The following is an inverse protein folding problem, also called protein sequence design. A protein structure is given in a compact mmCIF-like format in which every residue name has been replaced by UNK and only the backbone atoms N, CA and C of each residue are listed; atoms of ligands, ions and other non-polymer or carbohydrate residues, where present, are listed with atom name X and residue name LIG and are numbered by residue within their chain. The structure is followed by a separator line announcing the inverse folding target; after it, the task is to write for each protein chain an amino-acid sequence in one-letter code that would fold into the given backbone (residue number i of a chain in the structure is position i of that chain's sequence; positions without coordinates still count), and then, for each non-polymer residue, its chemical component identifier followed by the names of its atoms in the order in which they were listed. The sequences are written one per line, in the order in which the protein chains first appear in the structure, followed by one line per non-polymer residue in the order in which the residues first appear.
data_IF_841031995843
#
_entry.id   IF_841031995843
#
_cell.length_a   1.000
_cell.length_b   1.000
_cell.length_c   1.000
_cell.angle_alpha   90.00
_cell.angle_beta   90.00
_cell.angle_gamma   90.00
#
_symmetry.space_group_name_H-M   'P 1'
#
loop_
_entity.id
_entity.type
_entity.pdbx_description
1 polymer ?
#
# COMPACT_ATOMS: atom_id res chain seq x y z
N UNK A 1 -15.97 8.81 -16.44
CA UNK A 1 -16.21 7.81 -17.53
C UNK A 1 -15.08 6.14 -16.24
N UNK A 2 -16.24 5.53 -16.08
CA UNK A 2 -15.73 4.56 -15.11
C UNK A 2 -14.94 3.88 -16.29
N UNK A 3 -13.04 3.71 -15.25
CA UNK A 3 -12.01 3.05 -15.95
C UNK A 3 -12.53 1.51 -16.21
N UNK A 4 -13.16 0.70 -15.52
CA UNK A 4 -13.96 -0.16 -15.75
C UNK A 4 -14.95 -1.09 -16.34
N UNK A 5 -15.13 0.37 -16.96
CA UNK A 5 -16.00 -0.35 -18.47
C UNK A 5 -15.41 -0.60 -19.77
N UNK A 6 -13.51 0.09 -19.96
CA UNK A 6 -12.64 -0.25 -20.60
C UNK A 6 -11.39 -0.95 -20.57
N UNK A 7 -11.64 -1.74 -19.39
CA UNK A 7 -10.18 -2.10 -19.08
C UNK A 7 -9.93 -3.48 -20.49
N UNK A 8 -10.67 -3.91 -21.06
CA UNK A 8 -9.75 -4.67 -22.22
C UNK A 8 -8.65 -3.93 -23.26
N UNK A 9 -9.11 -2.56 -22.71
CA UNK A 9 -8.14 -1.65 -23.59
C UNK A 9 -6.92 -1.18 -23.03
N UNK A 10 -6.53 -1.38 -21.45
CA UNK A 10 -5.56 -1.23 -21.00
C UNK A 10 -4.15 -1.65 -21.52
N UNK A 11 -3.22 -0.45 -22.42
CA UNK A 11 -1.76 -1.69 -22.29
C UNK A 11 -1.00 -1.48 -20.82
N UNK A 12 -0.56 -2.95 -21.15
CA UNK A 12 0.43 -3.38 -19.92
C UNK A 12 1.73 -3.66 -20.88
N UNK A 13 2.58 -3.20 -20.04
CA UNK A 13 3.99 -3.25 -19.82
C UNK A 13 4.84 -3.95 -18.93
N UNK A 14 5.04 -5.00 -18.85
CA UNK A 14 5.90 -6.10 -17.76
C UNK A 14 7.42 -5.52 -17.54
N UNK A 15 7.72 -5.64 -16.61
CA UNK A 15 9.03 -5.09 -16.22
C UNK A 15 9.95 -5.99 -15.74
N UNK A 16 10.48 -7.10 -15.89
CA UNK A 16 11.22 -8.06 -14.75
C UNK A 16 12.24 -7.12 -13.63
N UNK A 17 12.38 -7.65 -12.46
CA UNK A 17 13.08 -7.49 -11.53
C UNK A 17 14.20 -7.19 -12.00
N UNK A 18 15.02 -7.87 -12.40
CA UNK A 18 16.34 -7.07 -12.89
C UNK A 18 16.66 -6.18 -13.76
N UNK A 19 15.68 -5.65 -14.31
CA UNK A 19 15.57 -4.99 -15.64
C UNK A 19 16.40 -3.28 -15.22
N UNK A 20 17.17 -2.15 -15.85
CA UNK A 20 17.08 -0.97 -15.90
C UNK A 20 15.59 -0.26 -15.77
N UNK A 21 15.68 0.11 -14.86
CA UNK A 21 14.10 1.28 -15.14
C UNK A 21 13.94 2.05 -15.92
N UNK A 22 15.12 2.77 -16.48
CA UNK A 22 15.65 3.93 -17.28
C UNK A 22 15.80 3.26 -18.49
N UNK A 23 15.57 1.83 -19.17
CA UNK A 23 15.79 1.18 -20.12
C UNK A 23 14.28 0.25 -20.66
N UNK A 24 13.54 1.42 -19.93
CA UNK A 24 12.09 0.87 -20.57
C UNK A 24 11.59 1.18 -21.71
N UNK A 25 10.91 0.66 -22.68
CA UNK A 25 10.33 1.26 -24.26
C UNK A 25 8.70 1.22 -23.76
N UNK A 26 8.40 2.52 -23.46
CA UNK A 26 7.38 2.72 -23.14
C UNK A 26 6.76 3.36 -24.29
N UNK A 27 7.25 4.23 -25.46
CA UNK A 27 7.06 4.29 -26.26
C UNK A 27 6.18 3.79 -27.48
N UNK A 28 6.67 2.62 -27.79
CA UNK A 28 6.02 1.00 -28.81
C UNK A 28 4.93 1.13 -28.41
N UNK A 29 4.57 0.85 -27.15
CA UNK A 29 3.24 0.54 -26.44
C UNK A 29 2.68 0.77 -26.52
N UNK A 30 2.70 2.27 -26.37
CA UNK A 30 1.21 2.89 -26.27
C UNK A 30 0.60 2.84 -28.16
N UNK A 31 -1.08 3.60 -27.70
CA UNK A 31 -1.78 3.57 -29.18
C UNK A 31 -1.44 4.83 -29.88
N UNK A 32 -1.62 5.21 -30.64
CA UNK A 32 -1.56 6.48 -31.46
C UNK A 32 -2.30 7.44 -30.51
N UNK A 33 -2.23 8.20 -29.79
CA UNK A 33 -2.64 9.22 -29.08
C UNK A 33 -2.13 10.44 -29.26
N UNK A 34 -2.71 11.43 -28.55
CA UNK A 34 -2.18 13.20 -28.79
C UNK A 34 -1.08 13.22 -27.80
N UNK A 35 0.04 13.75 -28.17
CA UNK A 35 1.25 13.77 -27.09
C UNK A 35 1.96 12.75 -26.50
N UNK A 36 1.28 11.36 -27.61
CA UNK A 36 2.42 10.06 -27.04
C UNK A 36 3.69 10.78 -26.74
N UNK A 37 4.62 11.30 -27.30
CA UNK A 37 6.12 11.26 -26.66
C UNK A 37 5.83 11.90 -25.56
N UNK A 38 5.19 13.03 -25.23
CA UNK A 38 5.30 13.76 -23.80
C UNK A 38 4.74 12.63 -22.57
N UNK A 39 3.56 11.81 -23.02
CA UNK A 39 2.93 10.64 -22.37
C UNK A 39 3.98 9.76 -22.17
N UNK A 40 4.79 9.45 -22.87
CA UNK A 40 6.16 8.21 -22.74
C UNK A 40 7.19 9.01 -21.81
N UNK A 41 7.31 9.70 -22.07
CA UNK A 41 8.41 10.41 -21.28
C UNK A 41 8.41 10.52 -19.66
N UNK A 42 6.82 10.77 -19.72
CA UNK A 42 6.25 11.21 -18.31
C UNK A 42 6.18 9.87 -17.46
N UNK A 43 5.93 8.97 -18.17
CA UNK A 43 5.42 7.24 -17.39
C UNK A 43 7.15 6.75 -17.84
N UNK A 44 7.41 7.19 -18.16
CA UNK A 44 9.27 6.46 -17.99
C UNK A 44 9.78 7.51 -16.32
N UNK A 45 9.82 8.59 -16.21
CA UNK A 45 9.93 9.59 -15.50
C UNK A 45 9.07 8.62 -13.91
N UNK A 46 7.54 8.98 -14.09
CA UNK A 46 7.14 8.25 -13.16
C UNK A 46 7.63 6.66 -12.59
N UNK A 47 8.21 5.88 -13.34
CA UNK A 47 8.37 4.90 -13.07
C UNK A 47 9.61 4.52 -12.75
N UNK A 48 10.87 5.80 -12.61
CA UNK A 48 12.04 6.04 -12.09
C UNK A 48 11.34 6.22 -10.35
N UNK A 49 10.63 7.04 -10.80
CA UNK A 49 10.41 7.33 -9.27
C UNK A 49 9.52 6.64 -8.48
N UNK A 50 8.58 5.62 -9.01
CA UNK A 50 8.32 4.44 -8.01
C UNK A 50 9.20 3.67 -7.68
N UNK A 51 10.40 3.14 -8.62
CA UNK A 51 11.32 2.55 -8.02
C UNK A 51 12.38 3.12 -7.17
N UNK A 52 12.99 4.34 -7.13
CA UNK A 52 13.62 4.91 -6.39
C UNK A 52 13.36 5.71 -4.89
N UNK A 53 11.58 5.65 -4.97
CA UNK A 53 10.90 5.90 -3.53
C UNK A 53 10.11 4.83 -2.94
N UNK A 54 10.31 3.60 -3.69
CA UNK A 54 9.81 2.22 -3.16
C UNK A 54 8.05 2.25 -2.94
N UNK A 55 7.59 2.50 -3.83
CA UNK A 55 6.25 2.23 -3.89
C UNK A 55 5.93 0.96 -4.58
N UNK A 56 4.85 0.22 -3.83
CA UNK A 56 4.22 -1.03 -4.01
C UNK A 56 3.30 -0.58 -5.06
N UNK A 57 2.49 0.34 -5.02
CA UNK A 57 1.56 0.77 -5.94
C UNK A 57 1.82 2.16 -6.31
N UNK A 58 1.18 2.77 -6.99
CA UNK A 58 1.23 4.19 -7.56
C UNK A 58 0.46 4.22 -8.90
N UNK A 59 -0.65 5.07 -8.91
CA UNK A 59 -1.63 4.90 -9.81
C UNK A 59 -2.17 6.81 -10.17
N UNK A 60 -2.41 7.25 -11.21
CA UNK A 60 -2.87 8.12 -11.33
C UNK A 60 -4.27 8.11 -12.26
N UNK A 61 -5.50 8.86 -11.73
CA UNK A 61 -6.46 8.91 -12.63
C UNK A 61 -7.65 9.64 -12.07
N UNK A 62 -8.01 10.72 -13.31
CA UNK A 62 -7.28 10.43 -14.16
C UNK A 62 -5.66 11.71 -14.67
N UNK A 63 -5.65 11.37 -15.40
CA UNK A 63 -4.40 11.98 -16.08
C UNK A 63 -4.93 13.17 -17.09
N UNK A 64 -4.65 14.53 -16.94
CA UNK A 64 -5.26 15.54 -17.97
C UNK A 64 -4.27 15.85 -18.66
N UNK A 65 -4.63 16.46 -19.84
CA UNK A 65 -3.50 17.41 -20.53
C UNK A 65 -3.84 18.21 -21.06
N UNK A 66 -3.19 19.78 -20.35
CA UNK A 66 -3.15 21.03 -20.42
C UNK A 66 -1.88 21.94 -21.41
N UNK A 67 -1.59 22.53 -21.59
CA UNK A 67 -0.77 23.35 -22.59
C UNK A 67 0.09 22.64 -22.95
N UNK A 68 -0.20 20.99 -23.52
CA UNK A 68 1.55 20.06 -23.81
C UNK A 68 2.03 19.67 -22.64
N UNK A 69 1.46 20.09 -21.09
CA UNK A 69 1.80 19.35 -19.96
C UNK A 69 0.63 18.08 -19.49
N UNK A 70 1.55 17.15 -18.97
CA UNK A 70 0.50 16.08 -18.10
C UNK A 70 0.70 16.55 -16.99
N UNK A 71 -0.82 16.36 -16.32
CA UNK A 71 -1.45 16.75 -15.06
C UNK A 71 -1.80 15.60 -14.49
N UNK A 72 -1.63 15.13 -13.68
CA UNK A 72 -2.79 14.16 -12.60
C UNK A 72 -3.53 15.26 -11.82
N UNK A 73 -4.69 14.35 -11.89
CA UNK A 73 -5.82 14.83 -11.13
C UNK A 73 -6.24 13.72 -9.64
N UNK A 74 -5.85 12.99 -9.93
CA UNK A 74 -5.86 12.34 -8.35
C UNK A 74 -5.40 11.23 -8.22
N UNK A 75 -4.83 10.63 -7.31
CA UNK A 75 -3.69 9.88 -6.94
C UNK A 75 -3.95 9.27 -6.02
N UNK A 76 -3.76 7.26 -6.35
CA UNK A 76 -3.62 6.32 -5.10
C UNK A 76 -2.08 5.57 -5.16
N UNK A 77 -1.83 5.81 -4.15
CA UNK A 77 -0.26 5.61 -3.82
C UNK A 77 0.03 4.33 -2.25
N UNK A 78 0.27 3.56 -2.52
CA UNK A 78 1.07 2.49 -1.69
C UNK A 78 2.47 2.66 -1.50
N UNK A 79 3.35 3.00 -0.42
CA UNK A 79 4.83 2.69 -0.19
C UNK A 79 4.95 1.26 0.45
N UNK A 80 6.32 0.80 0.49
CA UNK A 80 7.20 -0.35 1.27
C UNK A 80 6.90 0.11 2.58
N UNK A 81 6.21 0.21 4.13
CA UNK A 81 6.73 1.15 4.77
C UNK A 81 8.24 -0.06 5.55
N UNK A 82 8.31 -0.82 5.02
CA UNK A 82 9.66 -1.29 5.57
C UNK A 82 10.81 -0.84 5.14
N UNK A 83 10.81 0.12 3.92
CA UNK A 83 12.08 0.46 3.56
C UNK A 83 11.73 1.86 4.13
N UNK A 84 11.13 2.61 5.34
CA UNK A 84 11.27 3.69 5.54
C UNK A 84 12.37 3.92 5.51
N UNK A 85 13.36 3.29 6.69
CA UNK A 85 14.87 3.67 7.25
C UNK A 85 15.50 3.76 5.54
N UNK A 86 15.83 2.98 4.44
CA UNK A 86 15.70 3.54 3.23
C UNK A 86 15.91 4.77 2.65
N UNK A 87 14.35 4.91 3.14
CA UNK A 87 13.98 6.22 2.24
C UNK A 87 13.57 7.33 3.15
N UNK A 88 14.41 7.89 4.20
CA UNK A 88 14.45 8.30 5.69
C UNK A 88 14.24 9.83 4.89
N UNK A 89 15.57 10.25 4.15
CA UNK A 89 16.52 11.31 3.58
C UNK A 89 14.84 12.55 2.80
N UNK A 90 14.48 10.52 1.59
CA UNK A 90 13.43 10.96 0.54
C UNK A 90 12.09 10.97 0.63
N UNK A 91 11.54 10.67 2.21
CA UNK A 91 9.83 10.43 2.40
C UNK A 91 9.93 11.30 3.70
N UNK A 92 11.12 11.89 4.26
CA UNK A 92 11.29 13.17 5.28
C UNK A 92 9.85 12.90 6.84
N UNK A 93 8.64 13.07 6.42
CA UNK A 93 7.87 12.97 7.41
C UNK A 93 6.50 12.54 7.13
N UNK A 94 6.93 11.55 6.36
CA UNK A 94 5.73 10.67 5.42
C UNK A 94 4.57 10.22 6.68
N UNK A 95 3.50 10.12 6.49
CA UNK A 95 2.39 9.29 7.79
C UNK A 95 1.84 8.23 6.75
N UNK A 96 1.18 7.53 7.26
CA UNK A 96 0.80 6.33 6.57
C UNK A 96 -0.63 6.20 7.32
N UNK A 97 -1.56 7.25 6.68
CA UNK A 97 -2.98 7.33 7.18
C UNK A 97 -3.83 5.88 7.26
N UNK A 98 -4.41 5.76 8.39
CA UNK A 98 -5.10 4.57 8.58
C UNK A 98 -6.50 4.33 7.56
N UNK A 99 -6.98 3.34 7.58
CA UNK A 99 -8.19 2.94 6.33
C UNK A 99 -9.37 4.48 6.77
N UNK A 100 -10.48 4.59 5.85
CA UNK A 100 -11.45 5.83 6.00
C UNK A 100 -11.97 5.00 7.52
N UNK A 101 -12.87 5.64 8.47
CA UNK A 101 -13.14 5.19 9.30
C UNK A 101 -12.87 4.76 10.15
N UNK A 102 -11.70 4.05 10.07
CA UNK A 102 -11.09 3.62 11.64
C UNK A 102 -10.18 4.92 11.99
N UNK A 103 -10.67 4.63 13.72
CA UNK A 103 -10.09 5.25 14.64
C UNK A 103 -9.29 4.54 15.41
N UNK A 104 -7.76 4.74 15.11
CA UNK A 104 -6.99 4.36 16.58
C UNK A 104 -7.25 4.71 17.74
N UNK A 105 -7.14 3.74 18.42
CA UNK A 105 -7.56 3.88 20.12
C UNK A 105 -5.97 3.97 20.30
N UNK A 106 -5.82 4.78 21.46
CA UNK A 106 -4.72 5.23 22.55
C UNK A 106 -3.66 4.01 22.62
N UNK A 107 -3.94 2.91 22.52
CA UNK A 107 -3.56 1.23 23.10
C UNK A 107 -2.77 0.86 21.68
N UNK A 108 -3.96 1.16 20.52
CA UNK A 108 -3.29 0.90 19.39
C UNK A 108 -2.37 1.55 18.98
N UNK A 109 -2.19 2.51 19.64
CA UNK A 109 -1.10 3.80 19.20
C UNK A 109 0.29 3.65 19.60
N UNK A 110 -0.31 3.10 21.12
CA UNK A 110 0.93 2.91 21.92
C UNK A 110 1.93 1.24 21.58
N UNK A 111 0.80 0.46 20.96
CA UNK A 111 1.46 -1.16 20.85
C UNK A 111 2.16 -0.85 19.42
N UNK A 112 1.93 0.45 17.94
CA UNK A 112 2.63 0.23 17.15
C UNK A 112 3.96 1.08 17.53
N UNK A 113 4.00 2.60 18.42
CA UNK A 113 5.23 2.85 18.67
C UNK A 113 6.52 1.89 19.52
N UNK A 114 5.59 1.02 20.13
CA UNK A 114 6.48 -0.17 20.21
C UNK A 114 7.02 -0.70 19.33
N UNK A 115 6.35 -1.63 18.55
CA UNK A 115 6.91 -2.07 17.21
C UNK A 115 7.68 -1.39 16.73
N UNK A 116 7.64 -0.39 16.19
CA UNK A 116 8.33 0.92 15.42
C UNK A 116 10.09 1.17 16.08
N UNK A 117 9.58 0.43 17.41
CA UNK A 117 11.18 0.98 18.23
C UNK A 117 11.85 -0.40 18.22
N UNK A 118 11.25 -1.52 18.34
CA UNK A 118 12.22 -2.50 18.17
C UNK A 118 12.39 -3.49 17.02
N UNK A 119 13.41 -4.92 17.15
CA UNK A 119 13.34 -5.23 16.09
C UNK A 119 12.43 -6.62 16.08
N UNK A 120 11.36 -6.75 16.90
CA UNK A 120 10.22 -7.21 17.49
C UNK A 120 8.97 -7.28 17.22
N UNK A 121 8.60 -8.45 16.24
CA UNK A 121 6.78 -7.78 15.58
C UNK A 121 6.19 -7.91 16.43
N UNK A 122 5.26 -6.50 17.04
CA UNK A 122 4.04 -6.24 18.30
C UNK A 122 2.89 -5.46 17.31
N UNK A 123 2.19 -6.27 17.19
CA UNK A 123 0.70 -5.83 16.38
C UNK A 123 -0.40 -6.25 17.51
N UNK A 124 -1.40 -4.96 17.56
CA UNK A 124 -2.89 -5.24 18.04
C UNK A 124 -3.68 -4.33 17.08
N UNK A 125 -4.95 -4.99 17.33
CA UNK A 125 -6.52 -4.30 16.42
C UNK A 125 -7.22 -4.28 17.15
N UNK A 126 -7.84 -3.71 17.45
CA UNK A 126 -9.57 -3.81 18.80
C UNK A 126 -9.97 -3.90 17.62
N UNK A 127 -10.98 -4.89 17.75
CA UNK A 127 -12.41 -5.35 16.94
C UNK A 127 -13.46 -5.12 17.75
N UNK A 128 -13.85 -5.43 18.88
CA UNK A 128 -14.92 -5.62 19.89
C UNK A 128 -14.53 -5.10 21.26
N UNK A 129 -14.18 -4.15 21.72
CA UNK A 129 -13.65 -3.59 22.79
C UNK A 129 -14.47 -4.06 24.62
N UNK A 130 -15.85 -4.62 23.64
CA UNK A 130 -17.04 -5.44 24.99
C UNK A 130 -17.00 -6.85 24.24
N UNK A 131 -16.17 -7.42 23.66
CA UNK A 131 -16.21 -8.73 23.31
C UNK A 131 -15.15 -9.26 24.89
N UNK A 132 -15.93 -10.91 25.14
CA UNK A 132 -15.36 -11.77 25.95
C UNK A 132 -14.32 -12.10 25.92
N UNK A 133 -13.67 -12.38 24.23
CA UNK A 133 -12.96 -13.81 23.89
C UNK A 133 -12.03 -12.87 23.83
N UNK A 134 -10.27 -12.19 24.65
CA UNK A 134 -9.44 -11.73 24.66
C UNK A 134 -7.99 -12.59 24.05
N UNK A 135 -7.25 -12.36 22.89
CA UNK A 135 -6.23 -13.47 22.24
C UNK A 135 -4.87 -12.28 22.92
N UNK A 136 -4.21 -13.56 23.53
CA UNK A 136 -2.40 -12.88 22.91
C UNK A 136 -1.54 -14.28 23.11
N UNK A 137 -1.25 -13.95 21.68
CA UNK A 137 -0.86 -14.98 20.62
C UNK A 137 0.41 -14.94 20.53
N UNK A 138 1.62 -15.75 20.27
CA UNK A 138 2.96 -15.55 20.23
C UNK A 138 3.02 -16.19 18.40
N UNK A 139 3.65 -15.15 17.37
CA UNK A 139 3.73 -15.56 15.91
C UNK A 139 2.68 -15.26 15.49
N UNK A 140 2.69 -14.47 14.07
CA UNK A 140 2.02 -14.28 13.18
C UNK A 140 0.43 -15.06 12.91
N UNK A 141 1.99 -16.27 12.37
CA UNK A 141 0.63 -17.67 11.85
C UNK A 141 0.09 -18.18 13.02
N UNK A 142 0.46 -18.31 13.91
CA UNK A 142 -1.00 -18.65 14.85
C UNK A 142 -2.01 -17.48 15.51
N UNK A 143 -1.60 -16.54 15.80
CA UNK A 143 -2.23 -15.85 15.81
C UNK A 143 -3.74 -15.39 14.99
N UNK A 144 -3.30 -15.87 13.48
CA UNK A 144 -4.49 -15.99 12.33
C UNK A 144 -5.33 -17.21 13.00
N UNK A 145 -4.67 -18.52 13.18
CA UNK A 145 -5.77 -19.67 12.97
C UNK A 145 -6.44 -19.64 14.51
N UNK A 146 -5.70 -19.03 15.68
CA UNK A 146 -6.43 -18.58 17.38
C UNK A 146 -7.67 -18.18 16.68
N UNK A 147 -7.82 -16.75 16.08
CA UNK A 147 -8.99 -15.98 15.56
C UNK A 147 -9.96 -16.40 14.59
N UNK A 148 -9.28 -17.45 13.91
CA UNK A 148 -10.51 -18.61 12.90
C UNK A 148 -11.26 -19.07 13.77
N UNK A 149 -10.32 -19.86 14.81
CA UNK A 149 -10.47 -20.90 15.32
C UNK A 149 -12.09 -20.57 16.37
N UNK A 150 -11.66 -19.01 16.87
CA UNK A 150 -12.38 -18.24 17.66
C UNK A 150 -13.85 -18.27 16.72
N UNK A 151 -13.71 -17.56 15.81
CA UNK A 151 -14.63 -17.29 14.56
C UNK A 151 -15.68 -18.64 14.37
N UNK A 152 -14.78 -20.05 13.75
CA UNK A 152 -15.46 -20.99 13.63
C UNK A 152 -16.25 -22.09 14.76
N UNK A 153 -15.47 -21.57 15.80
CA UNK A 153 -17.00 -21.94 16.69
C UNK A 153 -17.94 -21.25 17.41
N UNK A 154 -17.89 -20.01 16.51
CA UNK A 154 -19.43 -19.21 16.78
C UNK A 154 -19.02 -18.13 17.43
N UNK A 155 -17.71 -17.67 18.17
CA UNK A 155 -17.92 -16.25 19.17
C UNK A 155 -16.74 -15.75 17.75
N UNK A 156 -17.19 -15.43 16.98
CA UNK A 156 -16.92 -14.20 16.43
C UNK A 156 -17.12 -12.70 16.31
N UNK A 157 -18.45 -12.72 16.90
CA UNK A 157 -18.66 -11.26 17.13
C UNK A 157 -18.27 -10.97 19.08
N UNK A 158 -17.49 -11.90 19.34
CA UNK A 158 -17.06 -11.34 20.78
C UNK A 158 -15.84 -11.73 20.96
N UNK A 159 -15.36 -11.77 19.58
CA UNK A 159 -13.78 -11.74 19.60
C UNK A 159 -12.97 -10.13 19.58
N UNK A 160 -13.13 -9.63 20.86
CA UNK A 160 -12.41 -8.41 21.23
C UNK A 160 -11.22 -7.62 20.61
N UNK A 161 -10.14 -8.57 19.95
CA UNK A 161 -8.71 -7.66 19.35
C UNK A 161 -7.91 -8.86 18.60
N UNK A 162 -7.53 -8.62 17.58
CA UNK A 162 -6.38 -9.36 16.79
C UNK A 162 -5.43 -9.10 17.11
N UNK A 163 -4.16 -9.78 17.19
CA UNK A 163 -2.66 -8.91 17.70
C UNK A 163 -2.08 -10.31 17.48
N UNK A 164 -0.40 -9.91 17.77
CA UNK A 164 0.48 -10.62 17.61
C UNK A 164 1.78 -10.43 18.70
N UNK A 165 2.42 -10.78 19.34
CA UNK A 165 3.79 -11.05 19.47
C UNK A 165 4.82 -11.34 19.12
N UNK A 166 6.24 -11.48 18.29
CA UNK A 166 6.86 -12.38 18.02
C UNK A 166 8.12 -11.59 17.88
N UNK A 167 9.32 -12.65 17.52
CA UNK A 167 11.29 -11.43 17.45
C UNK A 167 11.89 -12.46 17.60
#
# INVERSE_FOLDING_TARGET
MDIEEVWDTVVTIEVPVTADPAGIDVLSHLPDIANKEAIAQFIKVLYAIYCDYYFAYLEFNPLALSNGAVVPLDTVAKLDDTAAFQCAEKWEKIEFPKAFGSTASMEEAYIASLDEKTGASLKLTLLNPKGRVWTLVAGGGASVIYADTVVDLGYGNELANYGEYSG
#
